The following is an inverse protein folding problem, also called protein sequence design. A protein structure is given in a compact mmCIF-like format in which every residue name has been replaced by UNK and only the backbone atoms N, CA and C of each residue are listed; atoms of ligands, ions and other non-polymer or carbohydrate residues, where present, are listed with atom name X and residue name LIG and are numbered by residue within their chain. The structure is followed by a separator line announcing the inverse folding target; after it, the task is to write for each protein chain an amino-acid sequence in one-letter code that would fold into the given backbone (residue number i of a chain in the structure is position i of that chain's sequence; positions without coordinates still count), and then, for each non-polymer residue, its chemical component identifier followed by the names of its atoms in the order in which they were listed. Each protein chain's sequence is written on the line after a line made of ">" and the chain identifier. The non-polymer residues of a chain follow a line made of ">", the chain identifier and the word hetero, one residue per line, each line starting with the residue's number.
data_IF_366303844628
#
_entry.id   IF_366303844628
#
_cell.length_a   1.000
_cell.length_b   1.000
_cell.length_c   1.000
_cell.angle_alpha   90.00
_cell.angle_beta   90.00
_cell.angle_gamma   90.00
#
_symmetry.space_group_name_H-M   'P 1'
#
loop_
_entity.id
_entity.type
_entity.pdbx_description
1 polymer ?
#
# COMPACT_ATOMS: atom_id res chain seq x y z
N UNK A 1 -2.29 -9.63 -3.77
CA UNK A 1 -1.66 -8.59 -4.34
C UNK A 1 0.11 -8.61 -4.37
N UNK A 2 0.94 -8.33 -5.19
CA UNK A 2 2.45 -8.63 -5.47
C UNK A 2 2.79 -7.68 -4.17
N UNK A 3 2.74 -7.05 -3.37
CA UNK A 3 3.00 -6.10 -2.43
C UNK A 3 2.89 -6.92 -0.98
N UNK A 4 1.72 -7.39 -0.88
CA UNK A 4 1.82 -8.44 0.31
C UNK A 4 2.51 -9.98 0.11
N UNK A 5 3.12 -9.83 -0.83
CA UNK A 5 4.52 -11.12 -1.31
C UNK A 5 5.31 -10.56 -0.87
N UNK A 6 5.96 -9.17 -1.25
CA UNK A 6 7.09 -8.77 -0.87
C UNK A 6 7.20 -8.69 0.69
N UNK A 7 5.85 -7.71 1.35
CA UNK A 7 6.27 -7.88 2.71
C UNK A 7 5.85 -9.29 3.36
N UNK A 8 5.58 -10.69 2.92
CA UNK A 8 6.47 -11.75 3.69
C UNK A 8 7.11 -12.24 3.53
N UNK A 9 8.14 -11.67 2.34
CA UNK A 9 9.61 -11.67 2.01
C UNK A 9 10.45 -11.21 2.84
N UNK A 10 10.04 -9.88 3.50
CA UNK A 10 10.40 -9.48 4.10
C UNK A 10 11.52 -8.18 3.33
N UNK A 11 10.72 -8.04 2.32
CA UNK A 11 10.83 -6.94 0.82
C UNK A 11 9.85 -5.18 1.12
N UNK A 12 10.29 -5.21 2.56
CA UNK A 12 9.48 -4.25 2.82
C UNK A 12 9.60 -2.75 1.68
N UNK A 13 10.45 -2.38 1.44
CA UNK A 13 10.69 -1.21 0.61
C UNK A 13 9.91 -1.40 -0.94
N UNK A 14 10.14 -2.38 -1.67
CA UNK A 14 9.46 -2.85 -2.41
C UNK A 14 7.91 -2.97 -2.77
N UNK A 15 7.53 -3.62 -1.28
CA UNK A 15 6.02 -3.73 -0.84
C UNK A 15 5.52 -1.91 -1.02
N UNK A 16 6.27 -1.32 -0.24
CA UNK A 16 5.87 0.07 0.01
C UNK A 16 5.31 1.09 -0.98
N UNK A 17 6.93 0.85 -2.16
CA UNK A 17 6.37 1.45 -3.26
C UNK A 17 5.46 1.34 -4.14
N UNK A 18 4.84 -0.56 -4.67
CA UNK A 18 4.10 -0.65 -5.07
C UNK A 18 2.55 -0.23 -4.60
N UNK A 19 2.71 -0.29 -2.74
CA UNK A 19 1.17 0.02 -2.04
C UNK A 19 0.90 1.38 -2.51
N UNK A 20 2.26 2.52 -2.57
CA UNK A 20 2.23 4.18 -3.14
C UNK A 20 1.65 3.79 -4.22
N UNK A 21 2.00 3.84 -5.44
CA UNK A 21 1.89 3.46 -6.81
C UNK A 21 0.68 2.95 -6.78
N UNK A 22 -0.31 2.04 -6.30
CA UNK A 22 -1.72 1.23 -6.40
C UNK A 22 -2.57 2.64 -5.69
N UNK A 23 -1.86 3.20 -4.46
CA UNK A 23 -2.59 4.25 -3.92
C UNK A 23 -3.09 5.33 -4.84
N UNK A 24 -2.18 6.10 -4.85
CA UNK A 24 -1.78 7.06 -6.24
C UNK A 24 -3.09 6.97 -7.21
N UNK A 25 -3.08 5.54 -7.86
CA UNK A 25 -3.98 5.63 -8.86
C UNK A 25 -5.20 5.55 -8.50
N UNK A 26 -5.45 4.62 -7.15
CA UNK A 26 -6.84 4.59 -7.12
C UNK A 26 -7.81 6.07 -6.74
N UNK A 27 -6.53 6.47 -6.20
CA UNK A 27 -6.91 8.40 -5.86
C UNK A 27 -7.39 8.82 -6.50
N UNK A 28 -6.36 8.56 -7.71
CA UNK A 28 -6.57 9.47 -9.36
C UNK A 28 -7.91 9.42 -9.68
N UNK A 29 -8.33 7.95 -10.00
CA UNK A 29 -9.26 7.11 -10.68
C UNK A 29 -10.64 7.04 -10.03
N UNK A 30 -10.61 6.74 -8.66
CA UNK A 30 -11.98 6.62 -8.10
C UNK A 30 -11.89 7.64 -6.88
N UNK A 31 -11.00 8.74 -6.54
CA UNK A 31 -11.26 9.77 -5.93
C UNK A 31 -10.46 8.69 -4.22
N UNK A 32 -10.25 10.05 -2.88
CA UNK A 32 -9.60 9.80 -1.99
C UNK A 32 -10.51 9.00 -1.19
N UNK A 33 -11.89 9.08 -1.21
CA UNK A 33 -13.12 8.53 -0.47
C UNK A 33 -13.52 7.10 -0.84
N UNK A 34 -12.68 6.97 -1.95
CA UNK A 34 -13.31 5.20 -2.52
C UNK A 34 -12.82 4.27 -1.92
N UNK A 35 -13.73 3.45 -1.18
CA UNK A 35 -13.34 2.43 -0.45
C UNK A 35 -11.93 1.69 -1.02
N UNK A 36 -11.82 1.07 -2.43
CA UNK A 36 -10.70 0.56 -2.33
C UNK A 36 -9.35 1.57 -2.63
N UNK A 37 -9.31 2.98 -2.02
CA UNK A 37 -8.47 3.89 -1.81
C UNK A 37 -8.03 3.85 -0.43
N UNK A 38 -9.21 3.62 0.35
CA UNK A 38 -8.62 3.88 1.46
C UNK A 38 -8.03 2.25 2.13
N UNK A 39 -8.77 1.12 1.61
CA UNK A 39 -8.11 0.35 1.73
C UNK A 39 -6.63 -0.43 1.44
N UNK A 40 -6.03 0.57 0.21
CA UNK A 40 -5.04 1.04 -0.12
C UNK A 40 -3.69 1.33 1.07
N UNK A 41 -4.88 2.84 1.31
CA UNK A 41 -3.91 3.53 2.53
C UNK A 41 -3.81 2.49 3.84
N UNK A 42 -4.29 1.70 4.58
CA UNK A 42 -4.49 1.01 5.37
C UNK A 42 -3.45 -0.10 5.27
N UNK A 43 -3.07 -0.76 4.08
CA UNK A 43 -2.26 -1.67 3.47
C UNK A 43 -0.81 -0.47 3.45
N UNK A 44 -0.71 0.04 3.19
CA UNK A 44 0.44 0.91 3.15
C UNK A 44 0.81 1.64 4.70
N UNK A 45 -0.25 1.83 5.31
CA UNK A 45 0.60 2.55 7.37
C UNK A 45 0.70 0.87 7.97
N UNK A 46 0.05 -0.31 7.40
CA UNK A 46 0.49 -1.66 7.91
C UNK A 46 1.48 -1.54 7.78
N UNK A 47 2.13 -1.88 6.17
CA UNK A 47 3.38 -1.52 6.11
C UNK A 47 4.27 -1.05 6.64
N UNK A 48 4.47 0.38 7.12
CA UNK A 48 5.01 1.48 7.79
C UNK A 48 5.34 0.48 9.12
N UNK A 49 4.22 0.11 10.09
CA UNK A 49 4.10 -0.01 10.67
C UNK A 49 5.27 -1.45 11.11
N UNK A 50 5.40 -2.35 10.01
CA UNK A 50 6.34 -3.63 10.11
C UNK A 50 7.47 -3.18 9.69
N UNK A 51 7.74 -2.01 9.33
CA UNK A 51 9.31 -1.52 8.98
C UNK A 51 9.49 -0.23 10.24
N UNK A 52 8.82 0.13 11.31
CA UNK A 52 9.06 0.57 12.55
C UNK A 52 9.16 2.23 12.40
N UNK A 53 8.28 2.50 11.39
CA UNK A 53 7.97 3.88 10.95
C UNK A 53 6.82 4.36 11.06
#
# INVERSE_FOLDING_TARGET
>A
NLAATYSSQGKWTEAEKLEVEVMEKRQQLLGPAHPDTLISMENLAATYRKQGR
#
